data_IF_847511201952
#
_entry.id   IF_847511201952
#
_cell.length_a   1.000
_cell.length_b   1.000
_cell.length_c   1.000
_cell.angle_alpha   90.00
_cell.angle_beta   90.00
_cell.angle_gamma   90.00
#
_symmetry.space_group_name_H-M   'P 1'
#
loop_
_entity.id
_entity.type
_entity.pdbx_description
1 polymer ?
#
# COMPACT_ATOMS: atom_id res chain seq x y z
N UNK A 1 6.20 -24.47 -24.61
CA UNK A 1 5.78 -25.33 -22.88
C UNK A 1 4.72 -24.55 -22.60
N UNK A 2 4.92 -23.42 -22.82
CA UNK A 2 3.12 -22.29 -22.02
C UNK A 2 2.01 -22.86 -22.57
N UNK A 3 1.61 -23.14 -24.27
CA UNK A 3 0.53 -24.14 -24.81
C UNK A 3 0.14 -24.67 -23.79
N UNK A 4 0.77 -26.27 -23.28
CA UNK A 4 0.56 -27.04 -22.56
C UNK A 4 -0.22 -26.96 -21.08
N UNK A 5 0.46 -26.15 -20.45
CA UNK A 5 0.05 -25.10 -19.16
C UNK A 5 -1.47 -24.81 -19.01
N UNK A 6 -1.99 -24.31 -20.01
CA UNK A 6 -2.64 -23.74 -20.78
C UNK A 6 -4.00 -24.60 -20.68
N UNK A 7 -3.93 -25.39 -21.48
CA UNK A 7 -5.02 -26.22 -21.92
C UNK A 7 -4.96 -27.20 -20.48
N UNK A 8 -3.98 -27.50 -19.86
CA UNK A 8 -4.33 -28.62 -18.81
C UNK A 8 -4.80 -27.70 -17.74
N UNK A 9 -4.90 -25.99 -16.99
CA UNK A 9 -5.47 -25.57 -16.66
C UNK A 9 -7.36 -25.51 -17.08
N UNK A 10 -7.54 -25.34 -18.27
CA UNK A 10 -9.19 -25.40 -18.93
C UNK A 10 -9.35 -26.32 -18.99
N UNK A 11 -8.46 -27.57 -19.05
CA UNK A 11 -9.26 -29.37 -18.70
C UNK A 11 -9.47 -29.31 -17.05
N UNK A 12 -8.61 -28.56 -16.23
CA UNK A 12 -9.16 -28.55 -14.87
C UNK A 12 -10.07 -28.04 -14.20
N UNK A 13 -10.44 -27.10 -15.33
CA UNK A 13 -11.44 -26.02 -15.04
C UNK A 13 -12.79 -27.02 -15.12
N UNK A 14 -13.10 -27.07 -16.75
CA UNK A 14 -14.33 -28.22 -17.39
C UNK A 14 -14.41 -29.59 -16.60
N UNK A 15 -13.37 -30.32 -16.18
CA UNK A 15 -13.58 -31.18 -15.43
C UNK A 15 -14.34 -31.13 -14.42
N UNK A 16 -14.40 -29.94 -13.14
CA UNK A 16 -14.80 -29.61 -12.03
C UNK A 16 -16.45 -29.17 -11.89
N UNK A 17 -16.83 -28.31 -13.12
CA UNK A 17 -17.79 -27.66 -13.21
C UNK A 17 -18.81 -27.84 -14.08
N UNK A 18 -18.85 -29.25 -14.61
CA UNK A 18 -19.14 -30.12 -15.19
C UNK A 18 -19.97 -29.03 -17.37
N UNK A 19 -19.52 -30.29 -18.21
CA UNK A 19 -19.71 -29.66 -19.31
C UNK A 19 -21.40 -30.12 -19.45
N UNK A 20 -22.35 -29.57 -19.67
CA UNK A 20 -23.63 -29.67 -19.87
C UNK A 20 -24.59 -28.76 -20.58
N UNK A 21 -23.93 -29.42 -22.21
CA UNK A 21 -25.83 -29.07 -22.56
C UNK A 21 -26.25 -30.33 -22.47
N UNK A 22 -26.80 -30.29 -21.33
CA UNK A 22 -28.20 -31.30 -21.49
C UNK A 22 -29.38 -30.68 -21.06
N UNK A 23 -30.28 -30.73 -22.30
CA UNK A 23 -31.33 -30.10 -22.54
C UNK A 23 -32.41 -31.13 -20.74
N UNK A 24 -31.87 -30.57 -19.75
CA UNK A 24 -33.29 -30.61 -18.84
C UNK A 24 -34.34 -29.81 -18.88
N UNK A 25 -35.40 -30.23 -19.05
CA UNK A 25 -36.70 -29.94 -19.09
C UNK A 25 -37.55 -29.37 -18.03
N UNK A 26 -36.29 -28.22 -17.28
CA UNK A 26 -37.21 -27.30 -16.06
C UNK A 26 -37.55 -26.40 -16.10
N UNK A 27 -38.96 -26.53 -15.83
CA UNK A 27 -40.01 -25.07 -16.19
C UNK A 27 -39.44 -24.15 -14.56
N UNK A 28 -39.58 -23.15 -14.78
CA UNK A 28 -39.33 -21.66 -14.39
C UNK A 28 -37.84 -21.66 -14.61
N UNK A 29 -37.64 -20.03 -15.58
CA UNK A 29 -36.44 -19.41 -15.60
C UNK A 29 -36.03 -19.20 -14.33
N UNK A 30 -36.43 -18.57 -13.27
CA UNK A 30 -35.81 -18.61 -12.14
C UNK A 30 -35.02 -19.48 -11.30
N UNK A 31 -35.11 -20.45 -11.72
CA UNK A 31 -34.22 -21.63 -11.26
C UNK A 31 -32.89 -21.77 -11.94
N UNK A 32 -33.11 -21.67 -13.20
CA UNK A 32 -32.08 -21.92 -14.47
C UNK A 32 -31.12 -20.60 -13.89
N UNK A 33 -31.51 -19.46 -13.80
CA UNK A 33 -30.91 -17.89 -13.30
C UNK A 33 -30.29 -18.02 -12.05
N UNK A 34 -31.03 -18.67 -11.12
CA UNK A 34 -30.08 -19.03 -9.48
C UNK A 34 -29.14 -20.12 -9.52
N UNK A 35 -29.23 -21.07 -10.18
CA UNK A 35 -28.11 -21.85 -10.80
C UNK A 35 -26.71 -20.98 -11.38
N UNK A 36 -27.11 -20.62 -12.38
CA UNK A 36 -26.07 -19.67 -13.13
C UNK A 36 -25.64 -18.38 -12.43
N UNK A 37 -26.64 -17.75 -11.60
CA UNK A 37 -25.82 -17.03 -10.89
C UNK A 37 -24.67 -17.70 -9.41
N UNK A 38 -24.93 -18.67 -8.80
CA UNK A 38 -24.00 -19.57 -7.80
C UNK A 38 -23.26 -19.85 -8.80
N UNK A 39 -23.06 -20.69 -10.21
CA UNK A 39 -22.08 -20.90 -10.75
C UNK A 39 -20.61 -19.94 -10.89
N UNK A 40 -21.42 -19.08 -11.62
CA UNK A 40 -20.44 -17.56 -11.85
C UNK A 40 -20.22 -16.91 -10.18
N UNK A 41 -20.55 -16.65 -9.06
CA UNK A 41 -20.26 -16.36 -7.97
C UNK A 41 -19.17 -17.47 -7.78
N UNK A 42 -19.15 -18.72 -7.96
CA UNK A 42 -18.22 -19.96 -7.34
C UNK A 42 -16.45 -19.67 -8.32
N UNK A 43 -17.15 -19.37 -9.35
CA UNK A 43 -15.71 -18.98 -10.28
C UNK A 43 -14.71 -17.63 -9.93
N UNK A 44 -15.69 -16.33 -9.77
CA UNK A 44 -15.49 -15.52 -8.97
C UNK A 44 -14.47 -15.67 -8.30
N UNK A 45 -15.08 -16.83 -7.09
CA UNK A 45 -14.21 -16.66 -6.18
C UNK A 45 -12.71 -17.47 -6.31
N UNK A 46 -12.54 -18.22 -6.88
CA UNK A 46 -11.50 -19.29 -7.27
C UNK A 46 -10.79 -18.21 -8.21
N UNK A 47 -11.20 -17.43 -9.24
CA UNK A 47 -9.86 -16.62 -9.78
C UNK A 47 -9.19 -15.68 -8.92
N UNK A 48 -10.36 -14.93 -7.90
CA UNK A 48 -10.01 -14.14 -6.80
C UNK A 48 -8.79 -14.85 -5.98
N UNK A 49 -8.84 -15.89 -5.68
CA UNK A 49 -8.46 -16.47 -4.79
C UNK A 49 -6.73 -17.21 -4.97
N UNK A 50 -6.86 -17.33 -7.02
CA UNK A 50 -5.81 -17.63 -7.93
C UNK A 50 -5.05 -16.15 -7.94
N UNK A 51 -5.88 -15.02 -8.10
CA UNK A 51 -5.34 -13.89 -8.23
C UNK A 51 -4.22 -13.47 -6.76
N UNK A 52 -4.95 -13.90 -5.53
CA UNK A 52 -4.32 -13.58 -4.30
C UNK A 52 -3.24 -14.36 -4.63
N UNK A 53 -2.97 -15.94 -4.34
CA UNK A 53 -1.80 -16.78 -4.60
C UNK A 53 -0.78 -16.07 -5.18
N UNK A 54 -1.41 -15.76 -6.69
CA UNK A 54 -0.38 -15.16 -7.93
C UNK A 54 0.49 -14.19 -6.88
N UNK A 55 0.02 -13.38 -6.92
CA UNK A 55 0.41 -12.12 -5.97
C UNK A 55 1.23 -12.72 -4.77
N UNK A 56 0.91 -13.68 -4.13
CA UNK A 56 1.93 -14.22 -2.90
C UNK A 56 3.41 -15.02 -3.86
N UNK A 57 3.33 -15.27 -4.67
CA UNK A 57 3.78 -15.88 -5.50
C UNK A 57 5.05 -14.72 -5.88
N UNK A 58 4.47 -13.94 -6.43
CA UNK A 58 5.28 -12.53 -7.45
C UNK A 58 6.17 -12.01 -6.14
N UNK A 59 5.48 -11.84 -4.84
CA UNK A 59 6.04 -10.75 -3.98
C UNK A 59 7.24 -11.52 -3.00
N UNK A 60 7.63 -13.41 -3.08
CA UNK A 60 8.20 -13.54 -2.42
C UNK A 60 9.83 -13.73 -3.98
N UNK A 61 9.27 -13.90 -4.76
CA UNK A 61 10.26 -14.15 -6.13
C UNK A 61 10.97 -12.76 -5.85
N UNK A 62 9.83 -11.56 -6.11
CA UNK A 62 10.61 -10.61 -6.16
C UNK A 62 11.68 -9.80 -5.08
N UNK A 63 11.25 -10.27 -3.74
CA UNK A 63 12.05 -9.97 -2.71
C UNK A 63 13.70 -10.70 -2.86
N UNK A 64 13.37 -12.29 -3.23
CA UNK A 64 14.74 -13.20 -3.26
C UNK A 64 15.91 -12.14 -4.51
N UNK A 65 15.06 -12.25 -5.35
CA UNK A 65 15.30 -11.10 -6.28
C UNK A 65 16.68 -10.27 -5.95
N UNK A 66 15.65 -9.29 -5.50
CA UNK A 66 16.20 -8.22 -4.74
C UNK A 66 17.20 -8.24 -3.54
N UNK A 67 17.20 -9.22 -2.91
CA UNK A 67 18.45 -9.35 -1.85
C UNK A 67 19.46 -10.11 -1.99
N UNK A 68 19.44 -11.07 -3.00
CA UNK A 68 20.11 -11.78 -3.96
C UNK A 68 20.81 -10.94 -4.62
N UNK A 69 20.59 -9.91 -5.20
CA UNK A 69 20.95 -8.56 -6.39
C UNK A 69 21.08 -9.32 -7.65
N UNK A 70 20.08 -10.72 -7.69
CA UNK A 70 20.34 -11.27 -9.28
C UNK A 70 19.59 -10.35 -10.38
N UNK A 71 19.24 -9.31 -9.99
CA UNK A 71 18.73 -8.57 -10.81
C UNK A 71 19.82 -8.10 -12.03
N UNK A 72 21.12 -8.25 -11.37
CA UNK A 72 22.55 -7.99 -11.98
C UNK A 72 22.82 -9.05 -13.06
N UNK A 73 22.63 -10.26 -13.22
CA UNK A 73 22.46 -10.94 -14.43
C UNK A 73 22.00 -10.87 -15.29
N UNK A 74 21.10 -9.67 -15.36
CA UNK A 74 20.03 -9.16 -16.31
C UNK A 74 21.21 -7.54 -17.10
N UNK A 75 21.96 -7.43 -16.27
CA UNK A 75 23.05 -6.17 -16.72
C UNK A 75 22.19 -4.83 -15.86
N UNK A 76 20.91 -4.78 -14.57
CA UNK A 76 20.47 -3.95 -14.45
C UNK A 76 21.45 -3.49 -13.05
N UNK A 77 22.32 -1.89 -13.20
CA UNK A 77 22.50 -1.78 -12.02
C UNK A 77 22.14 -1.44 -10.80
N UNK A 78 20.50 -1.51 -10.60
CA UNK A 78 19.97 -1.36 -9.32
C UNK A 78 18.74 -2.23 -9.60
N UNK A 79 17.84 -2.41 -8.79
CA UNK A 79 16.79 -3.51 -8.59
C UNK A 79 15.45 -3.03 -8.94
N UNK A 80 15.67 -0.90 -8.75
CA UNK A 80 14.57 -0.19 -9.68
C UNK A 80 14.96 0.02 -11.06
N UNK A 81 16.07 -0.06 -11.53
CA UNK A 81 15.79 -0.34 -12.96
C UNK A 81 15.11 -1.94 -13.35
N UNK A 82 15.57 -2.75 -12.81
CA UNK A 82 14.65 -4.01 -12.96
C UNK A 82 13.60 -4.03 -13.36
N UNK A 83 12.84 -3.33 -11.95
CA UNK A 83 11.10 -3.57 -11.93
C UNK A 83 10.80 -2.27 -12.75
N UNK A 84 11.70 -1.40 -13.58
CA UNK A 84 11.12 -0.97 -14.82
C UNK A 84 10.90 -1.58 -16.06
N UNK A 85 11.38 -2.69 -16.47
CA UNK A 85 11.44 -3.76 -17.42
C UNK A 85 10.48 -4.57 -17.28
N UNK A 86 9.40 -4.59 -16.27
CA UNK A 86 8.00 -5.40 -16.44
C UNK A 86 7.12 -4.22 -16.15
N UNK A 87 6.16 -5.10 -16.74
CA UNK A 87 4.32 -4.38 -16.62
C UNK A 87 4.02 -3.86 -15.17
N UNK A 88 4.69 -4.62 -13.82
CA UNK A 88 4.85 -4.28 -12.76
C UNK A 88 4.79 -2.95 -12.45
N UNK A 89 3.60 -1.86 -12.23
CA UNK A 89 4.54 -0.66 -11.38
C UNK A 89 4.58 -0.63 -10.80
N UNK A 90 6.34 0.44 -10.16
CA UNK A 90 7.09 0.59 -9.60
C UNK A 90 6.54 0.34 -7.92
N UNK A 91 5.06 1.07 -7.65
CA UNK A 91 4.92 1.45 -6.28
C UNK A 91 4.19 -0.34 -5.68
N UNK A 92 3.45 -1.20 -6.74
CA UNK A 92 3.21 -2.12 -6.34
C UNK A 92 4.30 -2.86 -5.93
N UNK A 93 5.16 -3.11 -6.94
CA UNK A 93 7.02 -3.99 -6.27
C UNK A 93 6.63 -3.73 -4.44
N UNK A 94 7.51 -2.55 -4.43
CA UNK A 94 7.66 -1.78 -3.27
C UNK A 94 6.52 -2.34 -2.23
N UNK A 95 5.29 -2.17 -2.41
CA UNK A 95 4.08 -2.78 -1.87
C UNK A 95 4.54 -4.37 -1.38
N UNK A 96 4.64 -4.84 -2.12
CA UNK A 96 5.26 -6.14 -1.97
C UNK A 96 6.37 -7.03 -1.69
N UNK A 97 7.19 -6.53 -1.14
CA UNK A 97 8.30 -6.49 -0.81
C UNK A 97 7.97 -6.12 0.73
N UNK A 98 7.70 -4.82 1.13
CA UNK A 98 7.12 -4.36 2.09
C UNK A 98 5.85 -5.35 2.99
N UNK A 99 5.43 -6.10 2.42
CA UNK A 99 4.20 -6.93 3.26
C UNK A 99 5.31 -8.03 3.52
N UNK A 100 5.95 -8.51 2.17
CA UNK A 100 6.89 -10.09 2.33
C UNK A 100 7.56 -9.51 3.62
N UNK A 101 8.11 -8.72 4.29
CA UNK A 101 8.83 -8.31 5.11
C UNK A 101 8.72 -9.07 6.74
N UNK A 102 7.17 -8.30 6.58
CA UNK A 102 6.50 -8.42 7.45
C UNK A 102 6.43 -10.06 7.96
N UNK A 103 5.86 -10.48 6.56
CA UNK A 103 5.89 -12.60 6.81
C UNK A 103 6.96 -12.64 7.47
N UNK A 104 8.07 -12.36 7.06
CA UNK A 104 9.35 -12.92 7.72
C UNK A 104 9.89 -12.67 9.13
N UNK A 105 9.27 -11.17 9.43
CA UNK A 105 9.31 -11.03 11.06
C UNK A 105 7.93 -11.66 11.87
N UNK A 106 7.19 -12.42 10.83
CA UNK A 106 6.00 -12.93 11.53
C UNK A 106 5.08 -12.12 12.00
N UNK A 107 4.96 -11.08 11.71
CA UNK A 107 3.95 -9.97 12.10
C UNK A 107 2.82 -9.86 10.88
N UNK A 108 2.70 -10.69 10.05
CA UNK A 108 1.72 -11.15 9.15
C UNK A 108 1.86 -12.65 8.65
N UNK A 109 0.60 -13.47 8.78
CA UNK A 109 0.27 -14.60 8.22
C UNK A 109 0.11 -14.07 7.03
N UNK A 110 0.57 -15.60 6.19
CA UNK A 110 0.25 -15.85 4.96
C UNK A 110 -1.28 -16.64 4.91
N UNK A 111 -1.52 -16.56 5.41
CA UNK A 111 -3.16 -17.32 5.53
C UNK A 111 -3.85 -15.74 5.83
N UNK A 112 -3.47 -14.84 6.81
CA UNK A 112 -4.15 -13.34 6.82
C UNK A 112 -4.28 -12.80 5.79
N UNK A 113 -3.52 -13.00 4.92
CA UNK A 113 -3.38 -12.10 3.23
C UNK A 113 -4.41 -12.79 2.24
N UNK A 114 -4.31 -14.18 2.97
CA UNK A 114 -5.01 -15.03 1.86
C UNK A 114 -6.76 -14.78 2.45
N UNK A 115 -7.12 -14.30 3.49
CA UNK A 115 -8.05 -14.06 3.96
C UNK A 115 -9.18 -12.88 4.01
N UNK A 116 -8.03 -11.87 3.93
CA UNK A 116 -8.41 -9.74 4.03
C UNK A 116 -7.94 -9.78 2.98
N UNK A 117 -6.58 -10.06 2.08
CA UNK A 117 -6.59 -9.41 0.52
C UNK A 117 -4.84 -8.25 0.98
N UNK A 118 -4.32 -8.68 0.04
CA UNK A 118 -3.03 -7.43 0.43
C UNK A 118 -3.70 -5.83 0.34
N UNK A 119 -5.04 -4.93 0.50
CA UNK A 119 -5.30 -3.69 0.51
C UNK A 119 -5.32 -3.65 1.53
N UNK A 120 -5.71 -4.86 2.67
CA UNK A 120 -6.35 -4.37 3.93
C UNK A 120 -5.02 -4.62 4.80
N UNK A 121 -4.22 -6.00 4.67
CA UNK A 121 -2.87 -6.00 5.22
C UNK A 121 -1.93 -4.56 5.00
N UNK A 122 -2.07 -4.17 3.59
CA UNK A 122 -0.74 -3.06 3.61
C UNK A 122 -1.70 -1.84 4.61
N UNK A 123 -3.41 -1.73 4.83
CA UNK A 123 -3.74 -0.32 5.45
C UNK A 123 -3.66 -1.00 7.15
N UNK A 124 -3.45 -2.02 7.51
CA UNK A 124 -3.19 -2.52 8.90
C UNK A 124 -1.61 -2.40 9.14
N UNK A 125 -0.82 -2.64 8.35
CA UNK A 125 0.82 -2.04 8.10
C UNK A 125 0.67 -0.94 8.48
N UNK A 126 0.15 -0.23 7.90
CA UNK A 126 0.54 1.21 7.41
C UNK A 126 -0.66 1.78 8.71
N UNK A 127 -1.68 1.46 9.02
CA UNK A 127 -2.46 1.97 10.59
C UNK A 127 -1.94 1.91 12.16
N UNK A 128 -0.74 0.34 11.83
CA UNK A 128 0.13 0.61 12.94
C UNK A 128 1.27 1.17 12.76
N UNK A 129 1.52 2.04 11.67
CA UNK A 129 2.39 3.00 11.16
C UNK A 129 2.14 5.13 11.65
N UNK A 130 0.70 4.63 12.03
CA UNK A 130 0.00 5.95 11.73
C UNK A 130 0.71 5.94 13.69
N UNK A 131 0.88 5.14 14.08
CA UNK A 131 1.27 5.43 15.74
C UNK A 131 2.97 4.73 15.75
N UNK A 132 3.80 4.44 14.20
CA UNK A 132 5.00 4.14 14.52
C UNK A 132 5.55 4.29 12.83
N UNK A 133 6.69 5.43 13.02
CA UNK A 133 7.45 5.42 11.64
C UNK A 133 6.66 5.68 9.94
N UNK A 134 6.75 7.11 10.05
CA UNK A 134 6.84 7.63 8.90
C UNK A 134 8.24 7.22 8.37
N UNK A 135 9.10 6.25 7.04
CA UNK A 135 10.17 6.13 6.45
C UNK A 135 10.23 7.22 5.55
N UNK A 136 11.00 8.12 5.64
CA UNK A 136 12.44 8.51 5.27
C UNK A 136 13.44 8.81 6.37
N UNK A 137 14.25 8.04 5.49
CA UNK A 137 15.79 7.84 6.22
C UNK A 137 15.86 7.46 7.87
N UNK A 138 16.17 6.19 7.60
CA UNK A 138 17.35 5.84 9.14
C UNK A 138 18.31 6.34 8.47
N UNK A 139 18.83 7.39 9.09
CA UNK A 139 20.04 7.83 9.76
C UNK A 139 20.39 7.60 11.14
N UNK A 140 21.14 6.70 11.56
CA UNK A 140 21.20 7.00 12.67
C UNK A 140 21.72 8.35 13.38
N UNK A 141 21.41 8.70 13.78
CA UNK A 141 21.65 9.62 15.12
C UNK A 141 20.92 10.22 16.00
N UNK A 142 20.77 10.15 17.34
CA UNK A 142 20.50 10.09 18.60
C UNK A 142 20.64 11.96 18.78
N UNK A 143 19.62 12.50 18.21
CA UNK A 143 19.93 13.93 18.33
C UNK A 143 18.25 14.52 17.22
N UNK A 144 17.33 13.38 17.03
CA UNK A 144 16.70 13.77 16.14
C UNK A 144 15.77 15.22 16.14
N UNK A 145 15.56 16.02 15.10
CA UNK A 145 15.13 16.90 15.23
C UNK A 145 13.65 16.75 14.47
N UNK A 146 12.41 16.38 15.21
CA UNK A 146 10.66 16.48 15.02
C UNK A 146 10.46 17.24 13.63
N UNK A 147 10.37 16.75 12.37
CA UNK A 147 10.20 17.73 11.47
C UNK A 147 8.33 18.27 11.64
N UNK A 148 8.54 19.48 11.38
CA UNK A 148 6.98 20.18 11.33
C UNK A 148 6.69 20.62 9.92
N UNK A 149 5.19 19.95 9.85
CA UNK A 149 5.02 20.51 8.38
C UNK A 149 3.34 21.48 8.84
N UNK A 150 3.64 22.35 8.30
CA UNK A 150 2.58 23.51 8.02
C UNK A 150 1.90 23.95 6.32
N UNK A 151 0.63 23.93 6.33
CA UNK A 151 0.20 24.42 4.99
C UNK A 151 0.50 25.92 4.97
N UNK A 152 1.02 26.96 4.27
CA UNK A 152 0.77 28.19 4.88
C UNK A 152 0.13 28.30 2.81
N UNK A 153 -0.94 29.05 3.11
CA UNK A 153 -2.23 29.45 2.06
C UNK A 153 -1.61 30.90 1.95
N UNK A 154 -0.44 31.34 2.18
CA UNK A 154 -0.11 33.12 1.74
C UNK A 154 1.13 32.74 1.18
N UNK A 155 1.45 33.08 -0.13
CA UNK A 155 3.02 33.14 -0.70
C UNK A 155 3.60 33.58 -0.37
N UNK A 156 3.71 35.08 0.28
CA UNK A 156 4.86 36.03 0.99
C UNK A 156 5.12 35.51 2.12
N UNK A 157 4.37 34.65 3.19
CA UNK A 157 5.07 33.98 4.52
C UNK A 157 5.13 32.49 3.60
N UNK A 158 4.89 32.01 2.83
CA UNK A 158 5.93 31.19 2.50
C UNK A 158 7.34 31.45 2.21
N UNK A 159 7.42 32.07 1.58
CA UNK A 159 8.80 32.29 0.61
C UNK A 159 9.59 33.03 1.97
N UNK A 160 8.94 33.61 3.29
CA UNK A 160 9.74 33.97 3.86
C UNK A 160 10.14 32.82 4.89
N UNK A 161 8.95 31.70 5.10
CA UNK A 161 9.33 30.80 6.17
C UNK A 161 10.37 29.55 5.03
N UNK A 162 10.16 29.52 4.35
CA UNK A 162 10.77 28.74 3.30
C UNK A 162 12.64 29.77 2.70
N UNK A 163 12.59 30.69 2.81
CA UNK A 163 13.96 31.32 2.37
C UNK A 163 15.12 31.03 3.82
N UNK A 164 14.51 31.09 5.35
CA UNK A 164 15.11 30.21 5.99
C UNK A 164 14.68 30.09 7.04
N UNK A 165 14.74 28.51 7.17
CA UNK A 165 14.10 27.54 8.31
C UNK A 165 14.64 27.45 9.45
N UNK A 166 16.04 28.29 9.43
CA UNK A 166 16.75 28.08 10.90
C UNK A 166 16.29 29.44 11.67
N UNK A 167 16.45 30.69 10.90
CA UNK A 167 15.56 32.17 11.75
C UNK A 167 14.00 31.38 11.79
N UNK A 168 13.46 30.94 11.33
CA UNK A 168 11.86 30.40 11.94
C UNK A 168 12.17 29.90 12.74
N UNK A 169 12.60 28.13 12.92
CA UNK A 169 13.34 28.13 14.20
C UNK A 169 13.74 28.54 14.94
N UNK A 170 14.35 29.43 15.17
CA UNK A 170 15.46 30.65 16.26
C UNK A 170 14.05 31.17 16.65
N UNK A 171 13.28 32.38 15.73
CA UNK A 171 11.80 33.04 16.17
C UNK A 171 11.21 31.99 17.00
N UNK A 172 10.74 30.75 16.95
CA UNK A 172 9.73 30.49 17.10
C UNK A 172 10.17 30.14 18.85
N UNK A 173 11.24 29.22 18.70
CA UNK A 173 11.80 28.94 19.99
C UNK A 173 11.86 29.93 20.83
N UNK A 174 12.63 30.93 20.88
CA UNK A 174 12.79 32.48 21.21
C UNK A 174 11.38 32.96 21.55
N UNK A 175 10.35 32.87 20.74
CA UNK A 175 8.87 33.50 21.87
C UNK A 175 8.59 32.33 22.48
N UNK A 176 8.34 31.02 22.42
CA UNK A 176 8.13 29.82 23.34
C UNK A 176 8.89 30.17 24.76
N UNK A 177 10.21 30.21 24.49
CA UNK A 177 11.11 30.25 25.92
C UNK A 177 11.14 31.80 26.50
N UNK A 178 11.20 32.76 26.25
CA UNK A 178 11.52 34.07 26.55
C UNK A 178 10.64 34.78 26.18
N UNK A 179 9.57 34.91 25.50
CA UNK A 179 8.14 35.97 25.33
C UNK A 179 6.86 35.39 25.47
N UNK A 180 6.57 35.23 26.80
CA UNK A 180 5.71 34.17 27.09
C UNK A 180 4.38 34.99 27.19
N UNK A 181 4.22 36.06 27.21
CA UNK A 181 3.18 37.25 27.06
C UNK A 181 2.50 37.28 25.64
N UNK A 182 3.36 37.99 24.95
CA UNK A 182 3.67 37.57 23.02
C UNK A 182 2.82 36.36 22.54
N UNK A 183 3.25 35.27 23.29
CA UNK A 183 2.57 34.21 22.86
C UNK A 183 1.27 33.66 23.31
N UNK A 184 0.98 34.26 24.60
CA UNK A 184 -0.11 34.36 25.50
C UNK A 184 -1.34 35.41 24.36
N UNK A 185 -0.98 36.41 24.10
CA UNK A 185 -1.49 37.33 23.16
C UNK A 185 -1.29 36.51 21.94
N UNK A 186 -0.73 36.11 21.23
CA UNK A 186 -1.04 35.40 19.75
C UNK A 186 -1.92 34.42 19.66
N UNK A 187 -1.73 33.33 21.10
CA UNK A 187 -2.98 32.18 21.31
C UNK A 187 -4.31 32.89 21.41
N UNK A 188 -4.92 34.18 22.26
CA UNK A 188 -6.00 34.50 22.58
C UNK A 188 -6.54 35.07 21.01
N UNK A 189 -5.63 35.72 20.30
CA UNK A 189 -6.30 36.58 19.04
C UNK A 189 -6.59 35.53 18.05
N UNK A 190 -5.74 34.03 17.78
CA UNK A 190 -5.60 32.93 17.21
C UNK A 190 -7.01 32.04 17.70
N UNK A 191 -7.45 31.94 18.84
CA UNK A 191 -8.61 31.70 19.40
C UNK A 191 -10.10 32.18 18.76
N UNK A 192 -9.97 33.72 18.93
CA UNK A 192 -11.04 34.39 18.67
C UNK A 192 -11.33 34.24 17.17
N UNK A 193 -9.90 34.41 16.35
CA UNK A 193 -10.20 34.13 15.18
C UNK A 193 -10.66 32.87 14.46
N UNK A 194 -10.59 32.09 15.41
CA UNK A 194 -11.36 30.61 14.92
C UNK A 194 -12.22 30.73 15.36
N UNK A 195 -13.07 31.27 16.02
CA UNK A 195 -14.85 31.40 16.39
C UNK A 195 -15.47 32.24 15.50
N UNK A 196 -14.26 33.01 14.93
CA UNK A 196 -15.39 33.80 13.70
C UNK A 196 -15.57 33.22 12.31
N UNK A 197 -14.99 31.92 12.24
CA UNK A 197 -14.60 31.61 10.81
C UNK A 197 -15.68 30.02 11.02
N UNK A 198 -16.12 29.45 12.04
CA UNK A 198 -17.54 29.02 11.96
C UNK A 198 -18.87 29.24 12.16
#
# INVERSE_FOLDING_TARGET
MKIKAEKDKEELFINRFGNYNEETNLKDDREKELLNYSNLKEQLKYNLKDDINNKIQRMKILYEIKQKELYKYDGFAHFNDFIKSFEVAKSQAYRYLKIYQKVLEGKVSIDKIKKVGFKAVLRDIDGKRFLSEDIYSKSKDTNGSIPIRILVKDKELYDFCKQDSKRLYFIIEKIYKDKKEILSELIIEYEKHKRQNH
#
